data_IF_375243046683
#
_entry.id   IF_375243046683
#
_cell.length_a   1.000
_cell.length_b   1.000
_cell.length_c   1.000
_cell.angle_alpha   90.00
_cell.angle_beta   90.00
_cell.angle_gamma   90.00
#
_symmetry.space_group_name_H-M   'P 1'
#
loop_
_entity.id
_entity.type
_entity.pdbx_description
1 polymer ?
#
# COMPACT_ATOMS: atom_id res chain seq x y z
N UNK A 1 20.80 22.59 25.14
CA UNK A 1 19.74 22.00 23.76
C UNK A 1 20.25 22.58 22.63
N UNK A 2 20.04 20.90 22.09
CA UNK A 2 20.00 20.87 20.75
C UNK A 2 19.80 21.40 19.58
N UNK A 3 19.84 22.21 18.23
CA UNK A 3 19.56 22.59 17.40
C UNK A 3 19.21 21.99 15.83
N UNK A 4 17.98 21.82 15.19
CA UNK A 4 18.25 21.07 14.38
C UNK A 4 18.90 22.02 13.33
N UNK A 5 19.62 21.16 12.10
CA UNK A 5 20.38 21.46 11.24
C UNK A 5 19.91 20.97 9.81
N UNK A 6 19.48 21.60 8.78
CA UNK A 6 18.76 21.72 8.01
C UNK A 6 19.43 22.09 6.23
N UNK A 7 20.71 22.62 6.53
CA UNK A 7 21.69 22.96 5.79
C UNK A 7 21.74 21.69 4.50
N UNK A 8 22.04 20.43 4.34
CA UNK A 8 22.13 19.56 3.59
C UNK A 8 21.10 18.38 3.66
N UNK A 9 19.74 18.87 4.06
CA UNK A 9 19.10 18.34 4.31
C UNK A 9 17.94 17.99 2.38
N UNK A 10 17.89 16.92 1.95
CA UNK A 10 17.77 16.43 0.85
C UNK A 10 15.94 17.05 0.64
N UNK A 11 15.56 17.29 -0.31
CA UNK A 11 14.91 18.15 -1.19
C UNK A 11 13.27 17.24 -0.39
N UNK A 12 13.28 16.16 -0.93
CA UNK A 12 12.26 15.13 -0.55
C UNK A 12 11.85 15.20 1.00
N UNK A 13 12.88 15.66 1.99
CA UNK A 13 12.22 15.20 3.26
C UNK A 13 11.86 17.02 3.96
N UNK A 14 12.10 17.90 2.88
CA UNK A 14 12.21 19.22 3.55
C UNK A 14 10.55 19.46 3.78
N UNK A 15 10.16 19.64 4.92
CA UNK A 15 9.03 20.04 6.13
C UNK A 15 8.75 18.83 6.30
N UNK A 16 9.03 17.84 5.94
CA UNK A 16 8.45 16.31 6.58
C UNK A 16 9.09 15.26 7.62
N UNK A 17 10.44 16.07 7.93
CA UNK A 17 11.08 15.49 8.86
C UNK A 17 11.41 16.48 10.22
N UNK A 18 11.33 15.97 11.24
CA UNK A 18 11.51 16.41 12.80
C UNK A 18 12.45 15.60 13.27
N UNK A 19 13.40 15.89 14.43
CA UNK A 19 14.08 15.45 15.36
C UNK A 19 13.40 15.77 16.54
N UNK A 20 12.66 14.60 17.74
CA UNK A 20 12.29 14.71 18.51
C UNK A 20 13.17 14.74 19.88
N UNK A 21 13.42 16.63 19.81
CA UNK A 21 14.36 16.89 20.92
C UNK A 21 14.18 16.77 22.29
N UNK A 22 13.21 16.98 22.37
CA UNK A 22 12.72 16.64 23.83
C UNK A 22 12.95 14.60 24.28
N UNK A 23 13.73 13.92 23.82
CA UNK A 23 13.75 12.97 23.89
C UNK A 23 15.27 12.64 24.25
N UNK A 24 16.20 13.40 23.08
CA UNK A 24 17.59 13.78 23.54
C UNK A 24 17.92 13.43 24.99
N UNK A 25 17.44 14.35 26.37
CA UNK A 25 17.95 14.32 27.56
C UNK A 25 18.01 12.83 28.18
N UNK A 26 16.62 12.05 27.48
CA UNK A 26 16.65 10.40 27.64
C UNK A 26 17.74 9.44 27.41
N UNK A 27 18.21 9.90 26.44
CA UNK A 27 19.69 9.31 25.72
C UNK A 27 18.93 8.67 23.99
N UNK A 28 17.57 9.18 23.71
CA UNK A 28 16.96 8.86 22.80
C UNK A 28 17.22 9.64 21.58
N UNK A 29 17.66 9.57 20.48
CA UNK A 29 17.29 10.19 19.33
C UNK A 29 16.63 9.32 18.51
N UNK A 30 15.22 10.47 18.39
CA UNK A 30 14.03 9.69 17.23
C UNK A 30 13.49 10.94 16.51
N UNK A 31 14.05 10.18 14.94
CA UNK A 31 13.12 11.22 13.69
C UNK A 31 12.01 10.52 13.69
N UNK A 32 11.07 11.50 12.61
CA UNK A 32 9.91 11.71 12.41
C UNK A 32 9.65 11.50 11.00
N UNK A 33 9.06 11.13 10.40
CA UNK A 33 8.70 10.93 8.85
C UNK A 33 7.13 11.62 8.87
N UNK A 34 7.02 12.81 8.77
CA UNK A 34 5.36 12.61 8.29
C UNK A 34 4.93 12.75 7.20
N UNK A 35 3.43 12.33 6.72
CA UNK A 35 3.78 11.92 5.37
C UNK A 35 4.33 11.23 4.29
N UNK A 36 4.25 9.60 4.89
CA UNK A 36 5.51 8.27 4.50
C UNK A 36 5.15 7.82 3.29
N UNK A 37 5.95 8.30 2.25
CA UNK A 37 5.96 7.91 0.29
C UNK A 37 6.72 6.72 0.25
N UNK A 38 5.71 5.79 -0.68
CA UNK A 38 7.25 4.44 -0.61
C UNK A 38 8.39 5.11 -1.15
N UNK A 39 8.37 5.84 -1.89
CA UNK A 39 10.31 6.30 -1.63
C UNK A 39 10.76 6.93 -0.55
N UNK A 40 10.11 6.98 0.43
CA UNK A 40 10.94 6.86 1.69
C UNK A 40 10.90 5.42 2.28
N UNK A 41 11.10 4.21 1.55
CA UNK A 41 11.25 2.91 2.00
C UNK A 41 13.09 3.15 1.59
N UNK A 42 13.47 2.19 2.34
CA UNK A 42 15.24 2.26 2.03
C UNK A 42 15.75 2.13 3.80
N UNK A 43 17.29 2.04 3.31
CA UNK A 43 17.99 1.80 4.64
C UNK A 43 18.23 2.98 5.48
N UNK A 44 17.70 3.36 6.56
CA UNK A 44 18.17 4.59 7.22
C UNK A 44 19.19 4.42 8.17
N UNK A 45 20.42 5.00 8.32
CA UNK A 45 21.49 5.41 9.44
C UNK A 45 21.73 6.35 10.33
N UNK A 46 21.23 5.93 11.55
CA UNK A 46 21.23 7.20 12.88
C UNK A 46 23.10 6.96 13.58
N UNK A 47 23.42 8.22 13.15
CA UNK A 47 25.08 8.29 14.03
C UNK A 47 24.88 9.18 15.05
N UNK A 48 25.52 9.11 16.08
CA UNK A 48 25.50 9.74 17.55
C UNK A 48 26.99 9.92 17.96
N UNK A 49 27.50 11.35 18.08
CA UNK A 49 28.35 11.65 18.06
C UNK A 49 28.71 12.43 19.97
N UNK A 50 29.15 11.52 20.96
CA UNK A 50 29.07 12.24 22.22
C UNK A 50 30.42 11.39 23.25
N UNK A 51 31.71 12.02 23.03
CA UNK A 51 32.31 11.29 23.53
C UNK A 51 33.04 10.15 22.98
N UNK A 52 32.72 9.90 21.44
CA UNK A 52 33.09 8.67 20.71
C UNK A 52 31.82 8.41 19.55
N UNK A 53 31.90 7.89 18.97
CA UNK A 53 30.89 8.06 17.90
C UNK A 53 30.83 6.87 17.21
N UNK A 54 29.43 6.51 17.24
CA UNK A 54 28.41 5.20 17.06
C UNK A 54 27.35 5.22 15.61
N UNK A 55 27.12 4.61 15.20
CA UNK A 55 26.00 3.90 14.16
C UNK A 55 25.46 2.76 14.42
N UNK A 56 24.09 3.04 13.85
CA UNK A 56 22.57 2.10 13.70
C UNK A 56 22.26 2.26 12.29
N UNK A 57 21.63 0.86 11.93
CA UNK A 57 20.96 0.78 10.48
C UNK A 57 19.89 0.35 10.98
N UNK A 58 18.61 0.90 10.03
CA UNK A 58 17.08 0.70 9.93
C UNK A 58 17.04 0.28 8.86
N UNK A 59 16.08 -0.50 8.21
CA UNK A 59 15.89 -0.85 7.07
C UNK A 59 14.08 -0.52 7.14
N UNK A 60 13.63 0.56 6.55
CA UNK A 60 12.17 1.12 6.43
C UNK A 60 11.39 0.45 5.41
N UNK A 61 10.33 -0.57 5.62
CA UNK A 61 9.59 -0.93 5.04
C UNK A 61 8.10 0.10 4.93
N UNK A 62 7.73 0.15 3.68
CA UNK A 62 6.50 1.38 3.56
C UNK A 62 5.31 0.33 2.76
N UNK A 63 4.14 0.29 3.27
CA UNK A 63 3.04 -0.49 2.85
C UNK A 63 2.20 0.43 2.76
N UNK A 64 0.98 -0.27 1.47
CA UNK A 64 -0.45 0.56 1.49
C UNK A 64 -1.47 -0.23 1.05
N UNK A 65 -2.39 -0.94 1.93
CA UNK A 65 -3.27 -1.39 2.30
C UNK A 65 -4.17 -1.39 0.82
N UNK A 66 -4.96 -2.36 0.27
CA UNK A 66 -5.80 -2.22 -1.15
C UNK A 66 -7.41 -1.80 -0.16
N UNK A 67 -7.44 -0.81 0.93
CA UNK A 67 -8.31 -0.60 1.58
C UNK A 67 -10.28 -0.29 0.57
N UNK A 68 -9.15 0.60 -0.49
CA UNK A 68 -10.85 1.61 -1.41
C UNK A 68 -11.11 0.22 -2.39
N UNK A 69 -11.61 -0.22 -2.14
CA UNK A 69 -12.22 -1.17 -3.76
C UNK A 69 -13.52 -0.36 -3.89
N UNK A 70 -13.11 0.35 -5.60
CA UNK A 70 -13.96 0.30 -6.40
C UNK A 70 -14.65 -0.31 -7.23
N UNK A 71 -16.16 -0.52 -7.22
CA UNK A 71 -16.98 -1.88 -7.84
C UNK A 71 -17.98 -0.99 -8.71
N UNK A 72 -17.68 -2.09 -10.00
CA UNK A 72 -18.67 -1.69 -11.21
C UNK A 72 -19.31 -2.64 -11.86
N UNK A 73 -20.63 -2.65 -12.04
CA UNK A 73 -21.49 -3.65 -12.60
C UNK A 73 -22.58 -2.98 -13.93
N UNK A 74 -22.24 -3.67 -15.06
CA UNK A 74 -22.87 -3.22 -16.77
C UNK A 74 -23.20 -4.50 -17.01
N UNK A 75 -24.28 -4.39 -17.47
CA UNK A 75 -25.11 -5.22 -17.93
C UNK A 75 -24.62 -5.11 -19.83
N UNK A 76 -23.71 -6.12 -20.16
CA UNK A 76 -23.29 -6.56 -21.98
C UNK A 76 -24.32 -6.68 -22.80
N UNK A 77 -25.22 -6.98 -22.62
CA UNK A 77 -26.17 -7.68 -23.53
C UNK A 77 -26.56 -9.26 -22.98
N UNK A 78 -27.23 -10.17 -23.97
CA UNK A 78 -27.73 -11.70 -24.38
C UNK A 78 -27.20 -11.92 -22.51
N UNK A 79 -28.09 -11.45 -21.60
CA UNK A 79 -27.82 -11.80 -20.43
C UNK A 79 -26.25 -12.27 -19.64
N UNK A 80 -25.77 -11.33 -19.81
CA UNK A 80 -24.02 -11.18 -19.08
C UNK A 80 -24.00 -10.18 -18.98
N UNK A 81 -23.13 -10.10 -17.44
CA UNK A 81 -22.75 -8.97 -16.77
C UNK A 81 -21.34 -8.72 -16.49
N UNK A 82 -20.80 -7.48 -16.49
CA UNK A 82 -19.23 -7.52 -16.42
C UNK A 82 -19.28 -6.95 -14.80
N UNK A 83 -18.59 -7.41 -13.80
CA UNK A 83 -18.31 -7.10 -12.71
C UNK A 83 -16.81 -6.39 -12.85
N UNK A 84 -16.69 -5.75 -12.26
CA UNK A 84 -15.19 -4.67 -12.11
C UNK A 84 -14.81 -4.49 -10.12
N UNK A 85 -13.69 -4.91 -10.13
CA UNK A 85 -13.43 -4.26 -9.03
C UNK A 85 -11.50 -3.37 -8.83
N UNK A 86 -11.77 -3.01 -8.58
CA UNK A 86 -10.51 -1.79 -8.68
C UNK A 86 -9.98 -1.33 -7.39
N UNK A 87 -8.77 -1.30 -6.79
CA UNK A 87 -7.92 -0.73 -5.77
C UNK A 87 -6.71 -0.57 -6.41
N UNK A 88 -6.17 0.38 -5.21
CA UNK A 88 -4.73 0.58 -5.24
C UNK A 88 -4.11 0.79 -3.93
N UNK A 89 -2.63 0.18 -4.16
CA UNK A 89 -2.15 -0.85 -2.99
C UNK A 89 -0.48 -0.87 -3.50
N UNK A 90 0.17 -1.25 -2.51
CA UNK A 90 1.20 -1.96 -1.99
C UNK A 90 1.68 -2.35 -0.88
N UNK A 91 3.10 -3.57 -1.39
CA UNK A 91 2.98 -3.90 -2.30
C UNK A 91 1.96 -4.58 -3.57
N UNK A 92 2.39 -5.54 -5.13
CA UNK A 92 1.56 -5.78 -5.47
C UNK A 92 0.54 -7.06 -5.36
N UNK A 93 -0.75 -6.85 -5.16
CA UNK A 93 -2.14 -7.86 -5.11
C UNK A 93 -2.38 -8.56 -6.24
N UNK A 94 -2.82 -9.69 -5.68
CA UNK A 94 -3.64 -11.08 -6.46
C UNK A 94 -5.29 -10.35 -6.15
N UNK A 95 -6.22 -10.80 -7.28
CA UNK A 95 -7.41 -10.73 -6.84
C UNK A 95 -8.21 -11.94 -7.04
N UNK A 96 -9.13 -12.32 -6.35
CA UNK A 96 -9.91 -13.58 -6.18
C UNK A 96 -10.97 -13.22 -6.35
N UNK A 97 -11.96 -13.91 -6.85
CA UNK A 97 -13.22 -14.07 -7.57
C UNK A 97 -14.13 -15.20 -6.55
N UNK A 98 -15.07 -15.14 -5.65
CA UNK A 98 -15.64 -16.12 -5.02
C UNK A 98 -17.47 -15.49 -5.65
N UNK A 99 -18.25 -16.54 -5.69
CA UNK A 99 -19.48 -16.91 -5.37
C UNK A 99 -19.94 -16.72 -4.51
N UNK A 100 -21.61 -16.92 -3.88
CA UNK A 100 -22.34 -16.97 -2.72
C UNK A 100 -21.64 -18.07 -1.81
N UNK A 101 -21.91 -19.30 -2.98
CA UNK A 101 -20.82 -20.51 -2.53
C UNK A 101 -19.50 -20.55 -1.98
N UNK A 102 -18.62 -19.75 -1.89
CA UNK A 102 -17.44 -19.19 -1.72
C UNK A 102 -16.59 -20.41 -2.63
N UNK A 103 -16.76 -20.68 -3.99
CA UNK A 103 -15.72 -21.38 -4.93
C UNK A 103 -15.30 -20.24 -5.60
N UNK A 104 -14.47 -20.69 -6.07
CA UNK A 104 -13.36 -19.72 -6.52
C UNK A 104 -13.31 -19.83 -8.11
N UNK A 105 -14.14 -18.47 -8.68
CA UNK A 105 -14.01 -18.56 -9.93
C UNK A 105 -13.56 -17.72 -10.76
N UNK A 106 -12.11 -17.47 -10.21
CA UNK A 106 -10.84 -16.13 -10.57
C UNK A 106 -10.57 -16.59 -11.71
N UNK A 107 -10.24 -17.92 -12.21
CA UNK A 107 -10.11 -18.44 -13.65
C UNK A 107 -11.18 -17.85 -14.83
N UNK A 108 -12.10 -17.44 -14.66
CA UNK A 108 -12.75 -16.54 -15.80
C UNK A 108 -12.88 -14.94 -15.49
N UNK A 109 -11.63 -14.54 -14.56
CA UNK A 109 -11.48 -13.28 -14.69
C UNK A 109 -10.67 -12.64 -15.43
N UNK A 110 -10.37 -11.62 -15.83
CA UNK A 110 -9.09 -10.78 -15.99
C UNK A 110 -8.85 -9.75 -15.17
N UNK A 111 -7.27 -9.72 -14.60
CA UNK A 111 -6.69 -8.59 -13.93
C UNK A 111 -6.05 -8.56 -14.70
N UNK A 112 -5.93 -6.81 -14.89
CA UNK A 112 -4.86 -6.04 -15.02
C UNK A 112 -3.82 -5.21 -14.02
N UNK A 113 -2.29 -5.07 -14.29
CA UNK A 113 -1.92 -4.34 -13.29
C UNK A 113 -1.38 -2.86 -13.93
N UNK A 114 -1.42 -1.73 -13.10
CA UNK A 114 -1.05 -0.45 -13.86
C UNK A 114 0.14 0.15 -12.49
N UNK A 115 1.08 0.85 -12.75
CA UNK A 115 1.75 1.98 -11.50
C UNK A 115 1.47 3.15 -11.89
N UNK A 116 1.01 3.55 -11.03
CA UNK A 116 0.54 5.63 -10.53
C UNK A 116 2.46 6.07 -10.63
N UNK A 117 2.44 7.38 -10.74
CA UNK A 117 3.83 7.93 -10.36
C UNK A 117 3.75 7.98 -8.93
N UNK A 118 2.90 7.82 -7.89
CA UNK A 118 3.12 7.21 -6.67
C UNK A 118 3.71 6.31 -6.46
N UNK A 119 4.09 5.34 -7.28
CA UNK A 119 4.25 4.15 -7.18
C UNK A 119 3.36 3.00 -6.70
N UNK A 120 2.00 3.45 -6.41
CA UNK A 120 0.90 2.12 -5.89
C UNK A 120 0.47 1.53 -7.22
N UNK A 121 0.21 0.28 -7.07
CA UNK A 121 -0.26 -0.72 -8.01
C UNK A 121 -1.78 -0.23 -8.03
N UNK A 122 -2.34 0.46 -9.18
CA UNK A 122 -3.45 0.24 -9.22
C UNK A 122 -3.87 -1.30 -10.37
N UNK A 123 -5.12 -2.36 -9.46
CA UNK A 123 -5.18 -3.46 -9.76
C UNK A 123 -6.64 -3.46 -9.72
N UNK A 124 -6.62 -4.08 -11.32
CA UNK A 124 -8.07 -4.28 -11.32
C UNK A 124 -8.82 -5.44 -12.07
N UNK A 125 -9.64 -5.63 -11.92
CA UNK A 125 -10.03 -7.51 -12.33
C UNK A 125 -11.27 -7.13 -12.52
N UNK A 126 -11.68 -7.81 -13.75
CA UNK A 126 -13.09 -8.03 -14.25
C UNK A 126 -13.26 -9.27 -14.74
N UNK A 127 -14.95 -9.67 -14.06
CA UNK A 127 -15.43 -10.53 -14.28
C UNK A 127 -16.77 -11.21 -14.78
N UNK A 128 -16.80 -12.10 -15.68
CA UNK A 128 -17.89 -11.55 -17.29
C UNK A 128 -18.87 -12.94 -16.59
N UNK A 129 -19.84 -13.08 -16.76
CA UNK A 129 -21.03 -14.08 -15.82
C UNK A 129 -22.20 -13.67 -16.96
N UNK A 130 -22.68 -14.84 -16.86
CA UNK A 130 -24.08 -15.21 -17.87
C UNK A 130 -25.10 -15.85 -16.89
N UNK A 131 -26.25 -15.00 -16.20
CA UNK A 131 -26.67 -15.06 -14.89
C UNK A 131 -27.86 -14.24 -14.99
N UNK A 132 -28.60 -14.83 -13.88
CA UNK A 132 -29.78 -14.47 -13.59
C UNK A 132 -29.95 -13.27 -12.69
N UNK A 133 -30.78 -12.17 -12.93
CA UNK A 133 -30.70 -11.13 -11.77
C UNK A 133 -30.45 -11.67 -10.49
N UNK A 134 -29.65 -11.36 -9.24
CA UNK A 134 -29.41 -11.54 -7.84
C UNK A 134 -28.60 -12.63 -7.52
N UNK A 135 -27.43 -12.64 -8.11
CA UNK A 135 -26.18 -13.67 -7.38
C UNK A 135 -25.13 -12.52 -7.33
N UNK A 136 -24.73 -13.16 -6.03
CA UNK A 136 -23.45 -12.34 -5.23
C UNK A 136 -21.80 -12.68 -5.78
N UNK A 137 -21.02 -11.73 -5.77
CA UNK A 137 -19.46 -12.06 -6.15
C UNK A 137 -19.14 -11.36 -5.22
N UNK A 138 -17.67 -11.79 -4.52
CA UNK A 138 -16.78 -11.21 -3.54
C UNK A 138 -15.55 -11.24 -4.37
N UNK A 139 -15.23 -10.07 -4.56
CA UNK A 139 -13.43 -9.86 -5.12
C UNK A 139 -12.82 -9.29 -3.84
N UNK A 140 -11.59 -10.09 -4.06
CA UNK A 140 -10.62 -9.81 -2.79
C UNK A 140 -9.12 -10.08 -2.79
N UNK A 141 -8.91 -8.63 -2.85
CA UNK A 141 -7.41 -8.31 -3.21
C UNK A 141 -6.74 -8.54 -1.98
N UNK A 142 -5.89 -10.01 -2.16
CA UNK A 142 -4.95 -10.71 -1.53
C UNK A 142 -3.12 -10.22 -1.62
N UNK A 143 -2.86 -9.60 -0.52
CA UNK A 143 -1.36 -9.17 -0.53
C UNK A 143 -0.11 -10.86 0.27
N UNK A 144 -0.11 -10.87 -0.94
CA UNK A 144 1.08 -12.29 -0.32
C UNK A 144 2.06 -11.97 0.32
N UNK A 145 2.81 -10.76 0.42
CA UNK A 145 3.82 -10.03 1.12
C UNK A 145 3.57 -10.04 2.37
N UNK A 146 2.57 -9.15 2.60
CA UNK A 146 1.18 -8.68 3.50
C UNK A 146 1.15 -10.15 4.44
N UNK A 147 0.34 -11.09 3.88
CA UNK A 147 -0.58 -11.76 4.60
C UNK A 147 -2.21 -11.20 4.97
N UNK A 148 -2.30 -10.52 3.85
CA UNK A 148 -3.65 -9.34 4.17
C UNK A 148 -3.96 -9.28 2.75
N UNK A 149 -5.87 -9.48 3.19
CA UNK A 149 -6.66 -9.33 2.44
C UNK A 149 -7.03 -8.48 2.47
N UNK A 150 -8.09 -7.80 1.56
CA UNK A 150 -9.43 -6.66 1.51
C UNK A 150 -10.06 -7.28 0.68
N UNK A 151 -11.93 -7.52 1.28
CA UNK A 151 -12.71 -7.75 0.11
C UNK A 151 -13.57 -6.90 -0.01
N UNK A 152 -14.68 -6.56 -1.00
CA UNK A 152 -15.47 -6.17 -1.46
C UNK A 152 -16.82 -6.99 -2.33
#
# INVERSE_FOLDING_TARGET
KGKEDFKSQHSDFRGRIKLLKENLSLGQSLLQITGVKLRDAGLYRCVIGYGGADYKTINLKVKAPYRTITQGVVSIGDNKWRLTCQSEGYPQAEVIWQNREYEDVTDKANTSYETGSDQLYRVTSTLTIKSRIDEIFYCIFWNKELQENTSA
#
